data_IF_781598442017
#
_entry.id   IF_781598442017
#
_cell.length_a   1.000
_cell.length_b   1.000
_cell.length_c   1.000
_cell.angle_alpha   90.00
_cell.angle_beta   90.00
_cell.angle_gamma   90.00
#
_symmetry.space_group_name_H-M   'P 1'
#
loop_
_entity.id
_entity.type
_entity.pdbx_description
1 polymer ?
#
# COMPACT_ATOMS: atom_id res chain seq x y z
N UNK A 1 23.03 21.92 20.21
CA UNK A 1 21.66 23.15 20.94
C UNK A 1 20.66 21.87 21.00
N UNK A 2 20.27 22.13 22.04
CA UNK A 2 18.67 21.14 22.30
C UNK A 2 17.29 22.18 22.08
N UNK A 3 16.82 21.74 21.16
CA UNK A 3 15.24 21.96 20.75
C UNK A 3 14.19 21.11 21.67
N UNK A 4 13.49 21.47 22.43
CA UNK A 4 12.68 20.86 23.07
C UNK A 4 11.30 21.61 22.48
N UNK A 5 10.27 20.70 22.37
CA UNK A 5 9.02 21.48 21.65
C UNK A 5 7.99 20.75 22.91
N UNK A 6 7.16 21.51 23.15
CA UNK A 6 5.71 21.34 24.21
C UNK A 6 4.72 20.50 23.86
N UNK A 7 4.49 19.72 24.36
CA UNK A 7 3.22 18.75 24.25
C UNK A 7 2.17 19.13 24.31
N UNK A 8 1.42 18.94 23.25
CA UNK A 8 -0.49 19.40 23.37
C UNK A 8 -0.73 17.92 23.06
N UNK A 9 -1.57 17.52 24.28
CA UNK A 9 -2.34 16.36 24.27
C UNK A 9 -1.61 14.37 24.10
N UNK A 10 -1.24 13.91 24.70
CA UNK A 10 -0.71 12.50 25.62
C UNK A 10 -1.87 11.68 25.08
N UNK A 11 -2.16 11.10 24.34
CA UNK A 11 -3.32 10.12 24.45
C UNK A 11 -1.95 8.71 25.07
N UNK A 12 -2.34 7.60 26.29
CA UNK A 12 -1.73 6.92 26.96
C UNK A 12 -1.48 5.86 25.22
N UNK A 13 -2.10 5.44 24.91
CA UNK A 13 -1.74 4.82 23.45
C UNK A 13 -0.74 5.17 22.55
N UNK A 14 -1.31 6.90 22.04
CA UNK A 14 0.00 7.14 21.31
C UNK A 14 1.81 7.26 22.60
N UNK A 15 1.49 7.63 23.48
CA UNK A 15 2.87 7.76 24.23
C UNK A 15 3.33 6.46 24.22
N UNK A 16 2.28 4.85 24.21
CA UNK A 16 2.94 3.88 24.69
C UNK A 16 3.07 3.30 23.12
N UNK A 17 2.25 3.90 22.21
CA UNK A 17 2.90 3.01 20.68
C UNK A 17 4.25 3.85 20.55
N UNK A 18 4.84 4.99 21.27
CA UNK A 18 5.87 5.93 20.66
C UNK A 18 7.07 5.16 21.52
N UNK A 19 6.81 4.65 22.94
CA UNK A 19 7.49 3.86 23.39
C UNK A 19 7.66 2.68 22.91
N UNK A 20 7.05 1.91 22.47
CA UNK A 20 6.99 0.23 21.80
C UNK A 20 7.56 0.33 20.66
N UNK A 21 7.59 1.45 20.29
CA UNK A 21 8.46 1.87 18.66
C UNK A 21 9.59 1.98 18.68
N UNK A 22 9.88 3.01 19.97
CA UNK A 22 11.02 3.29 20.50
C UNK A 22 11.87 2.35 20.98
N UNK A 23 11.64 1.00 21.63
CA UNK A 23 11.91 0.01 22.09
C UNK A 23 12.33 -0.93 21.17
N UNK A 24 11.33 -1.52 20.28
CA UNK A 24 11.44 -2.31 19.19
C UNK A 24 12.61 -1.77 17.89
N UNK A 25 12.32 -0.56 17.79
CA UNK A 25 13.74 0.29 16.73
C UNK A 25 15.34 -0.19 17.78
N UNK A 26 15.05 -0.19 19.14
CA UNK A 26 16.46 -0.59 19.54
C UNK A 26 16.35 -1.91 19.99
N UNK A 27 15.41 -2.88 19.93
CA UNK A 27 16.08 -4.17 19.90
C UNK A 27 16.39 -4.74 18.13
N UNK A 28 16.01 -3.86 17.34
CA UNK A 28 16.61 -4.00 16.10
C UNK A 28 17.81 -3.79 15.55
N UNK A 29 18.91 -3.38 16.60
CA UNK A 29 19.88 -2.33 16.25
C UNK A 29 20.37 -1.17 16.01
N UNK A 30 18.92 -0.46 15.76
CA UNK A 30 18.65 1.47 15.68
C UNK A 30 19.10 1.55 17.04
N UNK A 31 20.34 2.31 16.57
CA UNK A 31 20.28 3.97 17.78
C UNK A 31 20.20 4.88 17.89
N UNK A 32 19.63 5.52 18.69
CA UNK A 32 19.22 6.87 18.76
C UNK A 32 18.66 7.79 17.64
N UNK A 33 17.08 8.47 18.69
CA UNK A 33 16.81 9.17 17.88
C UNK A 33 16.64 10.43 18.44
N UNK A 34 17.13 11.83 16.99
CA UNK A 34 18.41 12.88 17.89
C UNK A 34 17.14 13.82 17.08
N UNK A 35 16.19 14.11 16.51
CA UNK A 35 15.69 15.26 15.99
C UNK A 35 14.18 14.45 15.77
N UNK A 36 13.13 15.56 16.02
CA UNK A 36 12.00 15.52 15.49
C UNK A 36 11.38 16.91 15.06
N UNK A 37 10.89 16.96 14.25
CA UNK A 37 9.87 18.01 13.79
C UNK A 37 8.26 18.04 13.38
N UNK A 38 7.95 19.14 14.09
CA UNK A 38 6.26 18.84 14.15
C UNK A 38 5.37 19.81 13.00
N UNK A 39 5.18 19.42 12.36
CA UNK A 39 4.18 20.53 11.38
C UNK A 39 2.79 20.56 11.41
N UNK A 40 1.88 21.53 11.14
CA UNK A 40 0.76 21.31 11.95
C UNK A 40 -0.03 21.98 10.25
N UNK A 41 -0.83 21.69 9.45
CA UNK A 41 -1.44 21.93 9.01
C UNK A 41 -2.94 22.57 9.15
N UNK A 42 -3.64 23.65 8.30
CA UNK A 42 -5.10 24.11 8.78
C UNK A 42 -5.94 22.90 8.73
N UNK A 43 -6.13 21.84 9.01
CA UNK A 43 -6.89 20.86 8.99
C UNK A 43 -6.73 19.80 10.19
N UNK A 44 -6.12 20.54 11.76
CA UNK A 44 -6.02 19.78 12.90
C UNK A 44 -5.15 18.43 12.35
N UNK A 45 -4.32 18.44 11.26
CA UNK A 45 -3.58 17.16 11.33
C UNK A 45 -1.68 17.64 11.43
N UNK A 46 -1.30 16.85 12.89
CA UNK A 46 -0.08 16.99 13.25
C UNK A 46 0.84 15.86 12.32
N UNK A 47 1.68 16.55 11.56
CA UNK A 47 3.03 15.57 11.06
C UNK A 47 4.04 15.52 12.08
N UNK A 48 4.71 14.71 12.59
CA UNK A 48 5.66 14.54 13.42
C UNK A 48 6.74 13.56 12.57
N UNK A 49 8.11 14.61 12.27
CA UNK A 49 8.99 14.43 11.64
C UNK A 49 10.18 13.77 12.80
N UNK A 50 10.36 12.04 12.47
CA UNK A 50 11.13 11.50 13.33
C UNK A 50 12.71 11.30 12.20
N UNK A 51 13.53 11.27 13.02
CA UNK A 51 15.06 10.85 12.92
C UNK A 51 15.73 9.28 13.57
N UNK A 52 15.93 8.19 13.05
CA UNK A 52 16.58 7.31 13.55
C UNK A 52 17.85 6.71 13.10
N UNK A 53 18.52 6.43 13.97
CA UNK A 53 20.45 6.15 13.07
C UNK A 53 20.08 3.90 13.35
N UNK A 54 20.25 3.67 12.02
CA UNK A 54 20.14 2.00 11.74
C UNK A 54 21.26 1.73 11.19
N UNK A 55 22.25 0.82 12.14
CA UNK A 55 23.70 0.32 11.70
C UNK A 55 24.62 1.92 11.03
N UNK A 56 24.65 2.55 11.88
CA UNK A 56 25.55 3.93 11.35
C UNK A 56 24.31 5.04 10.24
N UNK A 57 23.31 4.54 10.13
CA UNK A 57 22.73 5.19 8.82
C UNK A 57 21.54 6.40 9.66
N UNK A 58 20.83 7.25 8.93
CA UNK A 58 19.51 8.30 9.60
C UNK A 58 18.88 7.39 8.52
N UNK A 59 17.63 6.86 8.71
CA UNK A 59 16.62 6.36 8.65
C UNK A 59 15.29 7.53 9.02
N UNK A 60 14.92 8.27 8.23
CA UNK A 60 13.45 9.16 8.72
C UNK A 60 12.30 8.75 8.36
N UNK A 61 11.34 9.07 9.11
CA UNK A 61 10.14 8.91 9.15
C UNK A 61 9.10 9.99 9.66
N UNK A 62 7.70 10.15 9.26
CA UNK A 62 6.87 11.15 9.36
C UNK A 62 5.88 10.57 9.85
N UNK A 63 5.19 10.97 10.88
CA UNK A 63 3.94 10.35 11.91
C UNK A 63 2.61 11.40 11.30
N UNK A 64 1.75 10.77 11.08
CA UNK A 64 0.23 12.07 10.97
C UNK A 64 -0.39 11.44 11.73
N UNK A 65 -0.86 12.30 12.86
CA UNK A 65 -2.11 12.32 14.17
C UNK A 65 -3.17 13.25 14.18
N UNK A 66 -4.05 12.80 14.08
CA UNK A 66 -5.66 13.49 14.68
C UNK A 66 -6.36 13.16 15.97
N UNK A 67 -7.41 13.94 16.45
CA UNK A 67 -7.84 14.06 17.63
C UNK A 67 -8.24 12.81 18.11
N UNK A 68 -8.70 12.26 16.81
CA UNK A 68 -9.13 10.36 17.28
C UNK A 68 -7.88 9.55 17.50
N UNK A 69 -8.82 8.51 17.81
CA UNK A 69 -7.60 7.32 18.46
C UNK A 69 -7.47 6.70 16.97
N UNK A 70 -5.60 6.48 16.84
CA UNK A 70 -5.17 5.76 15.49
C UNK A 70 -5.80 4.43 15.68
N UNK A 71 -6.53 3.73 14.50
CA UNK A 71 -7.19 2.69 14.23
C UNK A 71 -6.43 1.74 13.17
N UNK A 72 -5.25 2.20 12.30
CA UNK A 72 -4.49 1.68 11.67
C UNK A 72 -3.33 2.20 11.37
N UNK A 73 -2.40 1.33 11.49
CA UNK A 73 -0.90 2.01 11.06
C UNK A 73 -0.37 1.66 9.69
N UNK A 74 0.22 2.89 9.18
CA UNK A 74 0.90 2.17 7.93
C UNK A 74 1.61 2.17 7.42
N UNK A 75 2.52 1.30 6.89
CA UNK A 75 3.76 1.39 6.74
C UNK A 75 4.37 1.71 5.18
N UNK A 76 4.09 2.26 4.97
CA UNK A 76 5.03 2.39 3.46
C UNK A 76 6.34 2.64 3.22
N UNK A 77 6.56 2.06 2.24
CA UNK A 77 8.33 2.54 1.29
C UNK A 77 8.47 1.90 0.54
N UNK A 78 9.56 1.73 -0.59
CA UNK A 78 9.84 1.94 -1.74
C UNK A 78 10.35 -0.14 -1.47
N UNK A 79 10.60 -0.77 -2.26
CA UNK A 79 11.19 -2.61 -1.99
C UNK A 79 12.83 -2.48 -1.62
N UNK A 80 12.46 -3.21 -1.17
CA UNK A 80 14.02 -3.61 -0.19
C UNK A 80 14.34 -2.54 1.27
N UNK A 81 13.12 -1.69 1.57
CA UNK A 81 13.28 -0.72 2.27
C UNK A 81 13.48 -1.08 3.95
N UNK A 82 12.95 -2.30 4.21
CA UNK A 82 12.36 -2.93 5.38
C UNK A 82 11.32 -2.81 5.65
N UNK A 83 10.29 -2.30 5.28
CA UNK A 83 8.69 -2.60 5.69
C UNK A 83 8.49 -3.57 6.37
N UNK A 84 8.69 -4.59 5.58
CA UNK A 84 8.19 -5.74 5.98
C UNK A 84 8.62 -6.53 7.73
N UNK A 85 9.73 -6.50 7.53
CA UNK A 85 10.33 -6.83 9.01
C UNK A 85 10.08 -5.45 9.95
N UNK A 86 9.88 -4.23 9.99
CA UNK A 86 9.37 -3.51 10.63
C UNK A 86 7.69 -3.62 11.21
N UNK A 87 6.94 -4.08 9.83
CA UNK A 87 5.79 -4.32 10.47
C UNK A 87 5.27 -5.43 11.19
N UNK A 88 6.20 -6.56 11.02
CA UNK A 88 6.65 -7.63 11.51
C UNK A 88 6.78 -7.45 13.30
N UNK A 89 7.73 -6.58 12.92
CA UNK A 89 8.66 -6.91 14.72
C UNK A 89 7.17 -5.66 15.56
N UNK A 90 6.48 -4.45 14.87
CA UNK A 90 5.60 -4.12 15.08
C UNK A 90 4.08 -5.01 16.00
N UNK A 91 3.94 -5.51 14.78
CA UNK A 91 2.51 -6.65 15.18
C UNK A 91 3.19 -7.77 16.54
N UNK A 92 4.53 -8.08 16.94
CA UNK A 92 5.01 -8.77 17.64
C UNK A 92 4.52 -8.25 18.72
N UNK A 93 4.53 -7.28 18.88
CA UNK A 93 4.72 -6.42 20.89
C UNK A 93 3.37 -5.46 20.75
N UNK A 94 2.63 -5.64 19.62
CA UNK A 94 0.81 -4.59 19.62
C UNK A 94 -0.04 -6.10 19.21
N UNK A 95 -1.15 -5.67 20.36
CA UNK A 95 -2.56 -6.38 19.88
C UNK A 95 -2.62 -6.21 17.88
N UNK A 96 -1.93 -6.77 16.94
CA UNK A 96 -2.43 -6.60 15.28
C UNK A 96 -1.81 -7.70 14.46
N UNK A 97 -2.51 -7.38 13.31
CA UNK A 97 -2.54 -8.13 12.55
C UNK A 97 -1.79 -7.80 10.99
N UNK A 98 -0.70 -7.95 10.26
CA UNK A 98 -0.75 -7.29 8.96
C UNK A 98 -1.72 -7.46 7.74
N UNK A 99 -1.88 -6.29 6.89
CA UNK A 99 -2.85 -6.47 5.58
C UNK A 99 -1.74 -5.90 4.63
N UNK A 100 -1.44 -6.76 3.54
CA UNK A 100 -0.67 -6.63 2.72
C UNK A 100 -0.87 -5.28 1.83
N UNK A 101 0.31 -4.35 1.11
CA UNK A 101 -0.66 -3.35 0.18
C UNK A 101 0.33 -3.41 -0.84
N UNK A 102 0.48 -4.55 -1.76
CA UNK A 102 1.70 -5.37 -2.48
C UNK A 102 0.73 -5.79 -3.79
N UNK A 103 0.72 -4.94 -4.82
CA UNK A 103 -0.03 -5.50 -5.67
C UNK A 103 0.83 -6.84 -6.64
N UNK A 104 1.38 -7.53 -6.14
CA UNK A 104 2.12 -8.60 -6.61
C UNK A 104 2.25 -9.77 -5.77
N UNK A 105 2.56 -9.62 -4.39
CA UNK A 105 1.89 -10.18 -2.99
C UNK A 105 0.62 -10.95 -3.41
N UNK A 106 -0.79 -10.40 -4.03
CA UNK A 106 -1.83 -10.99 -3.67
C UNK A 106 -1.53 -12.33 -4.74
N UNK A 107 -0.76 -12.63 -5.34
CA UNK A 107 -0.76 -13.63 -6.63
C UNK A 107 -0.52 -14.99 -6.15
N UNK A 108 -0.72 -16.17 -6.44
CA UNK A 108 -0.83 -17.35 -5.90
C UNK A 108 0.75 -18.00 -6.48
N UNK A 109 1.64 -18.91 -5.68
CA UNK A 109 2.95 -19.54 -6.57
C UNK A 109 3.99 -18.63 -7.22
N UNK A 110 3.81 -16.79 -6.69
CA UNK A 110 4.68 -15.85 -7.29
C UNK A 110 5.29 -15.59 -6.03
N UNK A 111 6.59 -16.37 -4.97
CA UNK A 111 6.92 -16.23 -3.87
C UNK A 111 8.27 -15.39 -3.58
N UNK A 112 8.62 -15.50 -4.73
CA UNK A 112 10.27 -15.63 -4.94
C UNK A 112 10.75 -13.98 -5.91
N UNK A 113 10.12 -13.88 -6.73
CA UNK A 113 9.96 -12.83 -7.26
C UNK A 113 9.28 -11.36 -7.08
N UNK A 114 8.22 -11.95 -6.19
CA UNK A 114 7.20 -10.49 -5.80
C UNK A 114 7.96 -10.44 -4.51
N UNK A 115 8.72 -11.38 -4.24
CA UNK A 115 9.32 -11.02 -2.47
C UNK A 115 8.33 -10.61 -1.54
N UNK A 116 7.53 -12.02 -1.33
CA UNK A 116 6.69 -11.82 -0.27
C UNK A 116 6.99 -12.46 1.59
N UNK A 117 8.62 -12.80 0.79
CA UNK A 117 9.39 -12.75 2.20
C UNK A 117 9.04 -13.46 3.55
N UNK A 118 8.33 -14.86 2.75
CA UNK A 118 7.28 -15.43 4.21
C UNK A 118 7.89 -15.39 5.56
N UNK A 119 8.93 -15.76 5.27
CA UNK A 119 9.94 -16.03 6.30
C UNK A 119 10.14 -14.93 6.98
N UNK A 120 9.69 -13.52 6.93
CA UNK A 120 9.84 -12.41 7.62
C UNK A 120 8.93 -12.34 8.26
N UNK A 121 7.99 -13.03 8.19
CA UNK A 121 6.55 -13.03 9.25
C UNK A 121 6.78 -14.13 10.25
N UNK A 122 7.67 -14.91 10.29
CA UNK A 122 7.80 -15.19 11.80
C UNK A 122 8.99 -14.62 12.50
N UNK A 123 8.94 -13.98 13.58
CA UNK A 123 9.53 -13.39 14.74
C UNK A 123 9.74 -14.13 16.37
N UNK A 124 10.80 -14.79 16.43
CA UNK A 124 11.13 -14.94 17.56
C UNK A 124 10.29 -16.91 17.64
N UNK A 125 10.17 -16.94 17.11
CA UNK A 125 9.26 -18.63 16.60
C UNK A 125 7.65 -18.36 16.63
N UNK A 126 7.46 -17.04 16.47
CA UNK A 126 6.55 -16.63 16.52
C UNK A 126 6.00 -16.40 15.38
N UNK A 127 4.47 -16.81 14.42
CA UNK A 127 4.19 -16.53 13.29
C UNK A 127 3.13 -15.63 13.20
N UNK A 128 3.69 -13.89 12.62
CA UNK A 128 2.69 -13.37 12.75
C UNK A 128 1.48 -13.30 11.57
N UNK A 129 0.31 -12.96 12.13
CA UNK A 129 -0.78 -12.89 10.53
C UNK A 129 -0.82 -11.67 10.02
N UNK A 130 -0.71 -12.21 8.37
CA UNK A 130 -0.85 -11.45 7.25
C UNK A 130 -1.95 -11.78 6.82
N UNK A 131 -2.61 -10.62 5.96
CA UNK A 131 -3.99 -10.89 5.08
C UNK A 131 -3.42 -10.09 3.55
N UNK A 132 -4.20 -10.80 2.60
CA UNK A 132 -4.23 -10.20 0.99
C UNK A 132 -2.61 -10.92 0.56
N UNK A 133 -2.25 -11.88 1.20
CA UNK A 133 -1.39 -12.89 0.36
C UNK A 133 -1.88 -13.90 -0.06
N UNK A 134 -1.72 -14.38 -1.00
CA UNK A 134 -2.07 -15.72 -1.60
C UNK A 134 -3.29 -16.00 -1.69
N UNK A 135 -4.37 -14.80 -2.27
CA UNK A 135 -5.75 -14.55 -2.40
C UNK A 135 -6.30 -14.70 -3.90
N UNK A 136 -5.65 -14.52 -4.63
CA UNK A 136 -5.74 -15.04 -6.34
C UNK A 136 -4.88 -15.86 -7.20
N UNK A 137 -5.26 -16.14 -8.22
CA UNK A 137 -4.20 -17.00 -9.08
C UNK A 137 -3.67 -15.96 -9.86
N UNK A 138 -2.61 -16.23 -10.98
CA UNK A 138 -1.96 -15.56 -11.26
C UNK A 138 -2.79 -15.19 -13.06
N UNK A 139 -3.29 -15.76 -13.44
CA UNK A 139 -4.83 -15.62 -14.18
C UNK A 139 -5.42 -14.68 -14.16
N UNK A 140 -5.55 -14.80 -12.83
CA UNK A 140 -6.94 -13.43 -12.73
C UNK A 140 -6.66 -12.14 -12.48
N UNK A 141 -7.34 -11.20 -12.88
CA UNK A 141 -6.62 -9.75 -12.71
C UNK A 141 -7.46 -9.14 -11.77
N UNK A 142 -6.79 -9.15 -10.83
CA UNK A 142 -6.54 -8.45 -9.60
C UNK A 142 -6.42 -6.62 -9.61
N UNK A 143 -7.53 -6.12 -9.03
CA UNK A 143 -8.07 -4.60 -9.57
C UNK A 143 -7.85 -3.97 -8.15
N UNK A 144 -7.52 -2.55 -8.20
CA UNK A 144 -7.48 -1.39 -6.60
C UNK A 144 -8.99 -1.96 -5.66
N UNK A 145 -10.32 -1.81 -6.89
CA UNK A 145 -11.47 -1.39 -6.14
C UNK A 145 -12.03 -3.44 -5.16
N UNK A 146 -11.45 -4.58 -6.28
CA UNK A 146 -11.15 -5.44 -5.09
C UNK A 146 -10.48 -5.69 -3.79
N UNK A 147 -9.07 -4.76 -4.50
CA UNK A 147 -8.21 -4.45 -3.21
C UNK A 147 -8.49 -3.86 -1.69
N UNK A 148 -9.28 -2.71 -2.02
CA UNK A 148 -10.10 -1.81 -1.23
C UNK A 148 -11.44 -2.70 -0.33
N UNK A 149 -12.15 -3.29 -1.30
CA UNK A 149 -13.30 -4.00 -0.59
C UNK A 149 -12.58 -5.52 0.40
N UNK A 150 -11.63 -6.38 -0.05
CA UNK A 150 -11.12 -6.92 1.10
C UNK A 150 -10.14 -6.38 2.06
N UNK A 151 -9.65 -5.41 1.59
CA UNK A 151 -8.99 -4.56 2.63
C UNK A 151 -10.37 -4.20 3.88
N UNK A 152 -10.98 -3.73 3.55
CA UNK A 152 -12.20 -3.36 4.78
C UNK A 152 -12.62 -4.23 5.30
N UNK A 153 -13.17 -5.66 4.88
CA UNK A 153 -13.00 -6.57 5.17
C UNK A 153 -12.26 -7.46 6.27
N UNK A 154 -10.87 -7.23 6.14
CA UNK A 154 -9.95 -7.54 6.84
C UNK A 154 -9.74 -6.63 8.15
N UNK A 155 -9.85 -5.44 7.46
CA UNK A 155 -9.99 -4.33 8.57
C UNK A 155 -11.04 -4.25 9.71
N UNK A 156 -12.23 -4.63 9.74
CA UNK A 156 -13.20 -4.64 10.08
C UNK A 156 -13.14 -5.96 11.21
N UNK A 157 -12.53 -7.07 10.32
CA UNK A 157 -12.60 -8.46 11.24
C UNK A 157 -11.18 -8.13 11.99
N UNK A 158 -10.26 -7.72 11.62
CA UNK A 158 -8.90 -7.27 13.16
C UNK A 158 -9.22 -6.45 14.28
N UNK A 159 -10.28 -5.05 13.82
CA UNK A 159 -10.44 -4.05 14.94
C UNK A 159 -11.91 -5.00 15.79
N UNK A 160 -12.79 -5.64 14.92
CA UNK A 160 -13.57 -6.23 16.04
C UNK A 160 -12.86 -7.43 17.22
N UNK A 161 -11.72 -7.95 16.84
CA UNK A 161 -11.41 -8.48 17.91
C UNK A 161 -10.56 -7.72 18.72
N UNK A 162 -10.66 -6.45 18.90
CA UNK A 162 -9.56 -5.21 19.84
C UNK A 162 -8.38 -5.33 19.57
N UNK A 163 -7.76 -5.67 18.13
CA UNK A 163 -6.37 -5.57 17.48
C UNK A 163 -6.83 -3.74 16.68
N UNK A 164 -5.62 -3.81 16.56
CA UNK A 164 -5.37 -2.41 15.40
C UNK A 164 -4.57 -2.88 14.33
N UNK A 165 -5.23 -2.73 13.10
CA UNK A 165 -4.81 -3.48 11.69
C UNK A 165 -3.31 -2.58 11.43
N UNK A 166 -2.02 -3.39 10.99
CA UNK A 166 -0.81 -2.80 10.16
C UNK A 166 -1.01 -3.17 8.55
N UNK A 167 -0.95 -1.64 8.25
CA UNK A 167 -1.45 -1.99 6.24
C UNK A 167 0.03 -1.99 6.32
N UNK A 168 0.84 -2.65 5.35
CA UNK A 168 2.18 -3.03 5.27
C UNK A 168 2.06 -3.08 3.62
N UNK A 169 3.33 -2.16 3.07
CA UNK A 169 3.43 -2.39 1.36
C UNK A 169 4.05 -0.71 0.32
N UNK A 170 4.17 -1.28 -0.68
CA UNK A 170 4.44 0.10 -1.80
C UNK A 170 3.54 0.64 -2.37
N UNK A 171 2.68 -0.14 -3.03
CA UNK A 171 1.48 -0.21 -3.85
C UNK A 171 0.43 1.39 -2.97
N UNK A 172 1.40 2.62 -3.79
CA UNK A 172 0.44 3.91 -4.05
C UNK A 172 -0.73 4.01 -3.85
N UNK A 173 -1.49 3.33 -4.83
CA UNK A 173 -2.92 3.71 -5.44
C UNK A 173 -3.46 2.61 -4.33
N UNK A 174 -3.21 1.59 -3.95
CA UNK A 174 -4.00 0.47 -2.89
C UNK A 174 -4.18 1.54 -1.78
N UNK A 175 -2.33 2.00 -1.27
CA UNK A 175 -2.29 2.66 -0.07
C UNK A 175 -3.76 3.88 0.35
N UNK A 176 -3.35 4.96 -1.08
CA UNK A 176 -4.54 5.77 -1.40
C UNK A 176 -5.81 6.25 -1.27
N UNK A 177 -6.02 4.39 -2.17
CA UNK A 177 -7.75 3.96 -2.10
C UNK A 177 -8.27 3.84 -1.04
N UNK A 178 -7.47 3.06 0.17
CA UNK A 178 -7.67 3.12 1.45
C UNK A 178 -8.28 4.52 2.29
N UNK A 179 -6.56 5.00 2.20
CA UNK A 179 -6.54 6.57 3.21
C UNK A 179 -7.27 7.42 2.96
N UNK A 180 -8.01 7.57 1.75
CA UNK A 180 -8.78 9.14 0.93
C UNK A 180 -10.10 8.61 1.21
N UNK A 181 -10.86 7.27 1.60
CA UNK A 181 -11.80 6.70 1.14
C UNK A 181 -13.05 6.66 0.58
N UNK A 182 -12.29 7.28 -0.86
CA UNK A 182 -13.67 7.50 -1.75
C UNK A 182 -14.14 5.99 -1.98
N UNK A 183 -15.17 5.98 -2.08
CA UNK A 183 -16.38 5.53 -2.41
C UNK A 183 -16.49 4.91 -3.70
N UNK A 184 -14.98 3.95 -3.98
CA UNK A 184 -14.98 3.08 -5.18
C UNK A 184 -16.56 2.52 -6.31
N UNK A 185 -16.69 3.38 -7.06
CA UNK A 185 -18.27 2.44 -7.83
C UNK A 185 -17.51 1.68 -8.55
N UNK A 186 -17.62 -0.15 -8.66
CA UNK A 186 -17.78 -1.20 -9.48
C UNK A 186 -17.30 -0.23 -10.46
N UNK A 187 -16.96 -0.15 -11.40
CA UNK A 187 -17.74 -0.59 -13.04
C UNK A 187 -16.71 -1.93 -14.16
N UNK A 188 -17.60 -2.12 -13.86
CA UNK A 188 -17.37 -3.65 -15.02
C UNK A 188 -17.18 -3.45 -16.29
N UNK A 189 -16.32 -3.95 -17.03
CA UNK A 189 -15.91 -3.19 -18.41
C UNK A 189 -17.02 -4.16 -18.96
N UNK A 190 -17.46 -3.59 -20.08
CA UNK A 190 -18.33 -3.54 -21.36
C UNK A 190 -17.95 -3.53 -22.53
N UNK A 191 -17.32 -5.11 -22.98
CA UNK A 191 -16.91 -5.03 -24.20
C UNK A 191 -17.56 -4.70 -25.73
N UNK A 192 -18.52 -4.76 -25.46
CA UNK A 192 -19.73 -4.17 -26.35
C UNK A 192 -19.60 -2.45 -26.72
N UNK A 193 -19.14 -1.82 -25.24
CA UNK A 193 -19.40 -0.05 -25.45
C UNK A 193 -17.44 -0.24 -25.58
N UNK A 194 -16.74 -1.14 -25.29
CA UNK A 194 -15.18 -0.94 -25.91
C UNK A 194 -15.13 -1.48 -27.42
N UNK A 195 -15.78 -1.79 -28.19
CA UNK A 195 -15.81 -2.78 -29.26
C UNK A 195 -16.19 -1.40 -30.20
N UNK A 196 -18.01 -0.37 -29.83
CA UNK A 196 -17.76 0.45 -30.07
C UNK A 196 -16.76 1.78 -30.17
N UNK A 197 -16.48 2.11 -28.96
CA UNK A 197 -15.70 3.16 -29.05
C UNK A 197 -13.65 2.78 -29.44
N UNK A 198 -13.70 1.53 -29.74
CA UNK A 198 -12.60 1.37 -30.71
C UNK A 198 -12.64 1.34 -31.53
N UNK A 199 -13.27 1.91 -32.16
CA UNK A 199 -13.63 2.56 -33.61
C UNK A 199 -13.88 3.61 -33.79
N UNK A 200 -14.22 4.50 -32.63
CA UNK A 200 -13.89 6.04 -32.98
C UNK A 200 -12.32 6.52 -33.15
N UNK A 201 -12.35 7.82 -33.42
CA UNK A 201 -11.04 8.44 -33.91
C UNK A 201 -10.13 8.72 -32.47
N UNK A 202 -9.21 9.38 -32.04
CA UNK A 202 -8.74 9.54 -30.80
C UNK A 202 -9.14 10.68 -30.64
N UNK A 203 -9.30 11.87 -31.06
CA UNK A 203 -9.52 13.32 -31.05
C UNK A 203 -11.02 13.08 -30.58
N UNK A 204 -12.34 12.18 -31.16
CA UNK A 204 -13.49 12.29 -30.98
C UNK A 204 -13.86 11.41 -29.65
N UNK A 205 -12.87 11.01 -29.21
CA UNK A 205 -13.14 9.88 -28.15
C UNK A 205 -12.87 11.27 -26.77
N UNK A 206 -11.16 11.62 -27.00
CA UNK A 206 -11.43 12.92 -26.13
C UNK A 206 -12.39 13.83 -25.85
N UNK A 207 -13.37 14.52 -26.67
CA UNK A 207 -14.35 15.12 -27.03
C UNK A 207 -15.14 15.06 -26.49
N UNK A 208 -15.64 13.32 -26.44
CA UNK A 208 -16.83 12.51 -25.60
C UNK A 208 -15.87 12.48 -24.47
N UNK A 209 -15.08 12.55 -23.49
CA UNK A 209 -14.97 12.44 -22.56
C UNK A 209 -14.75 13.88 -21.63
N UNK A 210 -14.44 14.88 -22.18
CA UNK A 210 -14.50 16.28 -21.69
C UNK A 210 -16.00 17.12 -22.05
N UNK A 211 -16.96 16.39 -22.95
CA UNK A 211 -18.33 16.01 -22.66
C UNK A 211 -18.92 15.86 -21.36
N UNK A 212 -18.37 14.13 -21.02
CA UNK A 212 -19.31 13.96 -20.10
C UNK A 212 -18.93 14.29 -18.75
N UNK A 213 -17.34 14.88 -18.55
CA UNK A 213 -16.36 15.47 -17.66
C UNK A 213 -15.84 16.70 -17.86
N UNK A 214 -16.55 17.35 -17.99
CA UNK A 214 -15.79 18.79 -18.01
C UNK A 214 -14.86 19.59 -17.18
N UNK A 215 -14.75 18.98 -15.96
CA UNK A 215 -13.92 19.59 -14.75
C UNK A 215 -13.24 18.42 -14.31
N UNK A 216 -12.39 17.89 -15.80
CA UNK A 216 -11.29 16.82 -15.72
C UNK A 216 -9.60 17.52 -15.61
N UNK A 217 -9.06 17.56 -15.05
CA UNK A 217 -7.65 17.88 -14.78
C UNK A 217 -7.17 16.94 -14.89
N UNK A 218 -7.41 15.65 -15.38
CA UNK A 218 -6.45 14.58 -15.63
C UNK A 218 -6.48 14.46 -16.96
N UNK A 219 -5.25 14.82 -17.46
CA UNK A 219 -4.98 14.65 -18.66
C UNK A 219 -4.14 13.54 -18.94
N UNK A 220 -4.04 12.93 -18.30
CA UNK A 220 -2.94 11.54 -18.28
C UNK A 220 -3.79 10.59 -19.35
N UNK A 221 -5.11 10.84 -18.94
CA UNK A 221 -6.55 9.99 -19.95
C UNK A 221 -6.62 10.20 -21.23
N UNK A 222 -6.08 11.54 -21.21
CA UNK A 222 -6.42 11.85 -22.71
C UNK A 222 -4.78 11.34 -23.99
N UNK A 223 -4.04 11.08 -23.32
CA UNK A 223 -2.79 10.34 -24.02
C UNK A 223 -2.85 9.04 -24.34
N UNK A 224 -3.51 8.07 -23.65
CA UNK A 224 -2.95 6.65 -24.24
C UNK A 224 -4.84 6.29 -24.45
N UNK A 225 -5.28 5.49 -25.52
CA UNK A 225 -6.21 5.21 -25.95
C UNK A 225 -7.05 3.89 -25.28
N UNK A 226 -6.48 3.40 -24.34
CA UNK A 226 -6.86 2.08 -23.70
C UNK A 226 -7.36 3.27 -22.43
N UNK A 227 -6.72 4.18 -21.48
CA UNK A 227 -7.19 4.96 -20.27
C UNK A 227 -8.34 5.65 -20.65
N UNK A 228 -8.63 6.68 -22.14
CA UNK A 228 -9.37 7.17 -22.64
C UNK A 228 -10.63 6.58 -22.09
N UNK A 229 -10.91 5.13 -23.38
CA UNK A 229 -12.06 4.45 -23.66
C UNK A 229 -12.08 3.88 -22.01
N UNK A 230 -11.47 3.42 -20.81
CA UNK A 230 -11.61 3.31 -19.22
C UNK A 230 -12.13 4.69 -18.88
N UNK A 231 -12.22 5.65 -19.16
CA UNK A 231 -12.48 6.70 -18.53
C UNK A 231 -14.03 7.41 -18.97
N UNK A 232 -14.32 6.79 -20.29
CA UNK A 232 -15.29 6.75 -20.59
C UNK A 232 -16.53 6.10 -20.00
N UNK A 233 -16.12 4.97 -20.11
CA UNK A 233 -16.66 3.65 -19.79
C UNK A 233 -17.25 4.04 -17.98
N UNK A 234 -16.17 4.38 -17.25
CA UNK A 234 -16.33 4.59 -15.71
C UNK A 234 -17.54 6.08 -15.88
N UNK A 235 -16.99 6.99 -16.85
CA UNK A 235 -18.29 8.38 -16.86
C UNK A 235 -20.02 8.11 -17.28
N UNK A 236 -19.81 7.23 -18.14
CA UNK A 236 -21.20 6.40 -18.26
C UNK A 236 -21.86 5.95 -17.70
N UNK A 237 -21.37 4.98 -16.91
CA UNK A 237 -21.92 4.13 -15.97
C UNK A 237 -21.70 4.88 -14.65
N UNK A 238 -21.04 5.76 -14.18
CA UNK A 238 -21.22 6.29 -13.19
C UNK A 238 -22.61 7.80 -12.95
N UNK A 239 -22.42 7.97 -14.58
CA UNK A 239 -23.53 9.00 -14.60
C UNK A 239 -25.25 7.99 -14.57
N UNK A 240 -25.44 7.05 -15.21
CA UNK A 240 -26.12 6.13 -15.35
C UNK A 240 -26.41 5.25 -13.91
N UNK A 241 -25.36 5.56 -13.15
CA UNK A 241 -25.60 4.69 -11.72
C UNK A 241 -26.95 5.31 -10.91
N UNK A 242 -27.89 5.15 -10.25
CA UNK A 242 -28.67 5.57 -9.17
C UNK A 242 -28.43 4.77 -8.35
N UNK A 243 -27.20 3.69 -7.80
CA UNK A 243 -27.66 2.88 -6.73
C UNK A 243 -26.79 3.74 -5.34
N UNK A 244 -27.62 3.74 -4.48
CA UNK A 244 -26.69 3.89 -3.12
C UNK A 244 -24.81 3.14 -3.04
N UNK A 245 -24.40 3.56 -2.78
CA UNK A 245 -23.32 2.87 -2.53
C UNK A 245 -23.22 1.94 -1.41
N UNK A 246 -23.67 0.70 -1.46
CA UNK A 246 -24.38 0.27 -0.05
C UNK A 246 -23.16 -0.43 0.44
N UNK A 247 -22.68 0.02 1.50
CA UNK A 247 -21.33 -0.06 1.93
C UNK A 247 -20.68 1.50 3.02
N UNK A 248 -21.23 1.20 4.24
CA UNK A 248 -20.69 2.44 5.40
C UNK A 248 -19.01 2.28 5.60
N UNK A 249 -17.93 2.97 4.43
CA UNK A 249 -16.91 2.71 4.72
C UNK A 249 -16.36 2.98 5.87
N UNK A 250 -15.72 1.59 6.60
CA UNK A 250 -15.27 2.54 8.61
C UNK A 250 -14.58 3.65 7.86
N UNK A 251 -14.77 4.49 9.27
CA UNK A 251 -13.81 5.76 9.38
C UNK A 251 -12.22 5.65 9.39
N UNK A 252 -11.76 5.73 8.91
CA UNK A 252 -9.65 5.28 9.17
C UNK A 252 -9.26 6.67 9.75
N UNK A 253 -8.25 6.51 10.45
CA UNK A 253 -7.75 7.20 11.40
C UNK A 253 -6.46 6.61 11.06
N UNK A 254 -5.31 7.02 10.15
CA UNK A 254 -4.01 6.57 10.11
C UNK A 254 -3.34 7.17 10.82
N UNK A 255 -2.41 6.14 11.09
CA UNK A 255 -1.13 6.75 11.82
C UNK A 255 0.50 6.01 10.61
N UNK A 256 0.55 7.23 9.79
CA UNK A 256 1.25 6.68 8.46
C UNK A 256 2.49 6.84 8.87
N UNK A 257 3.31 5.90 8.47
CA UNK A 257 4.97 5.62 8.52
C UNK A 257 6.17 5.47 7.49
N UNK A 258 6.57 6.13 6.96
CA UNK A 258 7.40 5.80 5.81
C UNK A 258 8.54 5.51 6.19
N UNK A 259 9.20 4.21 5.45
CA UNK A 259 10.64 4.00 5.04
C UNK A 259 11.79 4.27 4.28
N UNK A 260 12.12 5.52 5.25
CA UNK A 260 13.25 6.43 3.39
C UNK A 260 14.35 5.54 3.95
N UNK A 261 15.08 5.35 2.28
CA UNK A 261 16.64 5.58 2.35
C UNK A 261 17.30 6.59 1.34
N UNK A 262 18.41 6.81 1.45
CA UNK A 262 19.11 7.88 0.26
C UNK A 262 19.05 6.43 -1.04
N UNK A 263 19.20 7.51 -2.08
CA UNK A 263 18.24 6.39 -3.00
C UNK A 263 19.39 5.57 -3.85
N UNK A 264 21.13 5.96 -3.29
CA UNK A 264 22.10 5.30 -3.87
C UNK A 264 22.17 3.70 -2.70
N UNK A 265 21.94 4.63 -1.80
CA UNK A 265 22.12 3.16 -0.72
C UNK A 265 20.53 2.12 -0.70
N UNK A 266 19.52 2.76 -1.63
CA UNK A 266 17.96 2.03 -1.90
C UNK A 266 18.69 1.05 -2.74
N UNK A 267 19.42 2.16 -3.92
CA UNK A 267 19.97 0.99 -5.59
C UNK A 267 20.82 0.06 -4.84
N UNK A 268 21.81 0.15 -4.08
CA UNK A 268 22.48 -1.14 -3.74
C UNK A 268 21.53 -2.13 -2.85
N UNK A 269 20.96 -1.39 -2.27
CA UNK A 269 20.16 -3.11 -1.38
C UNK A 269 18.67 -3.77 -2.16
N UNK A 270 18.28 -3.11 -3.68
CA UNK A 270 17.85 -3.70 -5.14
C UNK A 270 18.34 -4.35 -5.25
N UNK A 271 19.75 -4.46 -5.86
CA UNK A 271 20.84 -5.19 -6.46
C UNK A 271 20.72 -6.31 -5.92
N UNK A 272 21.03 -5.99 -4.24
CA UNK A 272 21.36 -7.55 -3.83
C UNK A 272 20.51 -8.07 -3.60
N UNK A 273 19.46 -7.34 -3.17
CA UNK A 273 17.84 -8.31 -2.62
C UNK A 273 17.66 -9.23 -4.05
N UNK A 274 17.40 -8.68 -5.36
CA UNK A 274 17.99 -9.34 -6.92
C UNK A 274 18.59 -10.92 -6.80
N UNK A 275 19.58 -10.27 -6.22
CA UNK A 275 20.81 -11.16 -6.72
C UNK A 275 20.38 -12.67 -5.75
N UNK A 276 20.00 -12.18 -4.41
CA UNK A 276 19.13 -13.26 -3.62
C UNK A 276 18.47 -13.63 -4.23
N UNK A 277 17.47 -13.39 -4.75
CA UNK A 277 16.19 -14.20 -5.28
C UNK A 277 16.48 -14.62 -6.63
N UNK A 278 17.34 -13.85 -7.10
CA UNK A 278 17.77 -15.11 -8.56
C UNK A 278 18.78 -16.63 -8.11
N UNK A 279 19.72 -16.37 -7.03
CA UNK A 279 20.03 -17.73 -5.90
C UNK A 279 19.34 -18.59 -5.62
N UNK A 280 18.02 -18.25 -5.35
CA UNK A 280 16.84 -18.68 -4.53
C UNK A 280 16.10 -19.34 -5.29
N UNK A 281 16.37 -19.28 -6.31
CA UNK A 281 15.29 -19.89 -7.54
C UNK A 281 14.39 -19.52 -8.43
N UNK A 282 14.52 -17.97 -8.53
CA UNK A 282 13.54 -17.07 -8.36
C UNK A 282 13.46 -17.77 -10.06
N UNK A 283 13.95 -17.77 -11.02
CA UNK A 283 14.73 -18.77 -12.12
C UNK A 283 13.34 -19.62 -12.49
N UNK A 284 13.76 -20.95 -11.74
CA UNK A 284 12.55 -21.81 -11.53
C UNK A 284 11.28 -21.71 -11.73
N UNK A 285 10.70 -20.71 -10.50
CA UNK A 285 9.70 -20.18 -10.29
C UNK A 285 9.10 -19.32 -11.44
N UNK A 286 9.51 -19.05 -12.43
CA UNK A 286 8.94 -18.16 -13.30
C UNK A 286 8.66 -19.36 -14.55
N UNK A 287 9.63 -20.25 -14.78
CA UNK A 287 10.11 -21.32 -15.52
C UNK A 287 8.45 -21.84 -15.05
N UNK A 288 8.10 -22.39 -13.76
CA UNK A 288 7.13 -23.47 -13.12
C UNK A 288 5.74 -22.93 -13.35
N UNK A 289 5.87 -21.12 -13.12
CA UNK A 289 4.11 -20.28 -13.35
C UNK A 289 4.01 -20.32 -15.19
N UNK A 290 5.56 -20.10 -16.09
CA UNK A 290 4.95 -20.38 -17.51
C UNK A 290 4.55 -21.92 -17.91
N UNK A 291 5.17 -23.01 -17.26
CA UNK A 291 4.83 -24.54 -17.89
C UNK A 291 3.43 -25.05 -16.90
N UNK A 292 2.82 -23.77 -16.02
CA UNK A 292 1.39 -24.39 -15.23
C UNK A 292 0.38 -23.64 -16.62
N UNK A 293 0.83 -23.04 -17.72
CA UNK A 293 -0.04 -22.05 -18.53
C UNK A 293 -0.13 -20.49 -18.22
N UNK A 294 0.79 -20.09 -17.30
CA UNK A 294 0.81 -18.67 -17.73
C UNK A 294 1.87 -17.98 -18.53
N UNK A 295 1.28 -17.03 -19.50
CA UNK A 295 1.86 -16.46 -20.90
C UNK A 295 3.18 -15.39 -20.52
N UNK A 296 4.02 -15.43 -20.93
CA UNK A 296 5.06 -14.88 -21.30
C UNK A 296 4.58 -13.26 -20.89
N UNK A 297 3.91 -12.69 -21.80
CA UNK A 297 3.46 -11.16 -21.71
C UNK A 297 2.84 -11.05 -20.46
N UNK A 298 2.55 -12.21 -19.54
CA UNK A 298 1.44 -11.62 -18.12
C UNK A 298 2.67 -11.82 -17.04
N UNK A 299 3.60 -12.71 -17.44
CA UNK A 299 5.21 -12.65 -16.55
C UNK A 299 5.35 -11.65 -16.17
N UNK A 300 6.15 -10.97 -17.97
CA UNK A 300 6.63 -9.59 -18.26
C UNK A 300 5.86 -7.94 -17.33
N UNK A 301 4.43 -8.37 -17.49
CA UNK A 301 3.54 -7.57 -16.87
C UNK A 301 3.37 -7.76 -15.23
N UNK A 302 3.81 -8.64 -15.03
CA UNK A 302 4.50 -9.16 -13.20
C UNK A 302 5.99 -8.33 -13.20
N UNK A 303 6.50 -8.00 -14.33
CA UNK A 303 8.06 -7.72 -13.76
C UNK A 303 8.94 -9.02 -13.40
N UNK A 304 8.64 -10.72 -13.76
CA UNK A 304 9.47 -11.72 -13.55
C UNK A 304 10.23 -11.68 -14.83
#
# INVERSE_FOLDING_TARGET
MAIYIHYVYKSPLLTWIEIQFQQNLLNCGVQGAKDSRVRVDGSNTCILEFFLQLNGRIIRYSVITSEKPVNLIVILGPTASGKTKLAVRLAKDLPSEIISADSRQVYRGMDIGTGKDLSEYVVDGRAIPCHLIDIVDPSYEFNVFEYQRRFFTCFSEISSRGMIPIMAGGTGLYIESVLKGYGMLEVPESPELRAELEKEEMDALVERLLTLNPASHNTTDLCDRKRLIRAIEIKEFTKAWHGSSDGAVPLIVPLVVGVYWERSILRQRITHRLEERLQSGMIDEVKNLHASGIQWEKLDFFGL
#
